data_IF_002737868825
#
_entry.id   IF_002737868825
#
_cell.length_a   1.000
_cell.length_b   1.000
_cell.length_c   1.000
_cell.angle_alpha   90.00
_cell.angle_beta   90.00
_cell.angle_gamma   90.00
#
_symmetry.space_group_name_H-M   'P 1'
#
loop_
_entity.id
_entity.type
_entity.pdbx_description
1 polymer ?
#
# COMPACT_ATOMS: atom_id res chain seq x y z
N UNK A 1 -37.77 8.38 23.14
CA UNK A 1 -36.76 9.03 23.38
C UNK A 1 -35.61 8.18 23.11
N UNK A 2 -35.70 6.80 23.83
CA UNK A 2 -34.46 6.21 23.96
C UNK A 2 -34.01 5.28 22.65
N UNK A 3 -35.07 5.00 22.05
CA UNK A 3 -35.06 4.36 20.66
C UNK A 3 -34.71 5.31 19.80
N UNK A 4 -34.36 6.67 19.56
CA UNK A 4 -34.46 7.89 18.83
C UNK A 4 -32.75 7.47 19.24
N UNK A 5 -31.88 7.73 20.93
CA UNK A 5 -30.71 8.18 21.15
C UNK A 5 -30.16 7.51 20.86
N UNK A 6 -30.90 6.08 20.90
CA UNK A 6 -30.08 4.63 20.29
C UNK A 6 -29.49 4.32 18.71
N UNK A 7 -30.53 5.16 18.32
CA UNK A 7 -30.53 5.12 16.39
C UNK A 7 -29.25 6.31 16.08
N UNK A 8 -29.43 7.62 16.49
CA UNK A 8 -28.06 8.36 16.82
C UNK A 8 -26.86 8.08 17.15
N UNK A 9 -26.63 6.84 18.08
CA UNK A 9 -25.57 6.52 18.47
C UNK A 9 -24.78 5.46 17.52
N UNK A 10 -25.81 4.99 16.91
CA UNK A 10 -25.30 3.66 15.90
C UNK A 10 -24.66 4.22 14.83
N UNK A 11 -25.58 5.51 14.54
CA UNK A 11 -25.34 6.38 13.24
C UNK A 11 -23.69 7.00 13.42
N UNK A 12 -23.75 7.36 14.80
CA UNK A 12 -22.21 8.26 14.76
C UNK A 12 -21.29 7.33 14.43
N UNK A 13 -21.43 6.02 14.84
CA UNK A 13 -20.49 5.39 15.03
C UNK A 13 -20.41 4.57 13.49
N UNK A 14 -21.50 4.86 13.19
CA UNK A 14 -21.26 4.14 11.31
C UNK A 14 -20.32 5.41 10.59
N UNK A 15 -20.45 6.43 11.17
CA UNK A 15 -19.77 7.67 10.48
C UNK A 15 -18.38 8.30 10.78
N UNK A 16 -18.00 7.13 11.66
CA UNK A 16 -16.43 7.23 11.90
C UNK A 16 -16.08 6.40 10.07
N UNK A 17 -15.86 7.64 9.31
CA UNK A 17 -15.05 7.12 8.11
C UNK A 17 -13.59 6.14 8.16
N UNK A 18 -13.95 4.38 8.21
CA UNK A 18 -12.56 4.00 8.44
C UNK A 18 -11.12 4.46 7.79
N UNK A 19 -10.75 5.75 8.22
CA UNK A 19 -9.89 5.86 7.23
C UNK A 19 -8.57 5.14 6.93
N UNK A 20 -8.23 4.62 5.91
CA UNK A 20 -7.28 3.73 5.37
C UNK A 20 -6.32 3.73 6.39
N UNK A 21 -5.28 2.46 6.52
CA UNK A 21 -3.79 2.56 7.17
C UNK A 21 -3.07 3.69 7.36
N UNK A 22 -2.45 4.12 6.01
CA UNK A 22 -1.99 4.90 5.69
C UNK A 22 -2.33 6.37 5.80
N UNK A 23 -3.44 6.76 5.60
CA UNK A 23 -4.30 7.93 6.12
C UNK A 23 -4.42 8.17 7.65
N UNK A 24 -4.33 7.34 8.07
CA UNK A 24 -4.66 7.23 9.65
C UNK A 24 -3.17 7.57 9.87
N UNK A 25 -2.12 7.38 9.77
CA UNK A 25 -0.30 7.41 9.67
C UNK A 25 -0.27 8.67 9.53
N UNK A 26 -0.68 9.31 8.33
CA UNK A 26 -0.33 10.85 7.38
C UNK A 26 -1.08 11.64 8.97
N UNK A 27 -2.29 11.26 9.66
CA UNK A 27 -2.91 12.08 10.49
C UNK A 27 -2.06 12.45 11.24
N UNK A 28 -1.86 11.27 11.95
CA UNK A 28 -0.97 11.03 13.29
C UNK A 28 0.15 11.56 13.39
N UNK A 29 0.81 11.67 11.89
CA UNK A 29 2.33 12.13 12.22
C UNK A 29 2.25 13.94 12.04
N UNK A 30 1.13 14.32 11.02
CA UNK A 30 0.84 15.43 11.35
C UNK A 30 0.33 16.25 12.84
N UNK A 31 -0.16 16.08 13.33
CA UNK A 31 -0.90 15.99 14.89
C UNK A 31 0.09 15.91 15.86
N UNK A 32 0.80 14.61 15.95
CA UNK A 32 1.22 14.48 16.99
C UNK A 32 3.07 14.29 17.25
N UNK A 33 3.27 14.54 15.95
CA UNK A 33 5.23 14.83 15.78
C UNK A 33 6.25 13.19 16.03
N UNK A 34 5.46 12.28 15.58
CA UNK A 34 5.65 11.02 15.50
C UNK A 34 7.17 10.86 15.38
N UNK A 35 8.12 9.97 15.54
CA UNK A 35 9.61 9.89 14.94
C UNK A 35 9.24 8.49 14.72
N UNK A 36 8.39 7.48 15.52
CA UNK A 36 8.36 5.88 15.00
C UNK A 36 7.10 5.42 15.22
N UNK A 37 6.70 4.83 13.99
CA UNK A 37 4.96 3.65 14.02
C UNK A 37 5.55 2.89 14.04
N UNK A 38 4.20 2.07 14.74
CA UNK A 38 4.07 0.49 13.87
C UNK A 38 2.96 0.30 13.19
N UNK A 39 3.25 -0.42 12.07
CA UNK A 39 1.87 -0.65 10.87
C UNK A 39 0.20 -1.31 11.68
N UNK A 40 1.39 -2.26 12.15
CA UNK A 40 0.34 -3.01 13.20
C UNK A 40 -0.83 -2.18 14.05
N UNK A 41 -0.34 -0.80 14.62
CA UNK A 41 -1.04 -0.28 15.29
C UNK A 41 -2.47 0.39 14.62
N UNK A 42 -2.43 0.34 13.17
CA UNK A 42 -3.19 1.33 12.19
C UNK A 42 -3.95 0.01 11.16
N UNK A 43 -3.85 -1.11 11.67
CA UNK A 43 -4.29 -2.16 10.71
C UNK A 43 -5.66 -3.04 12.07
N UNK A 44 -6.32 -3.05 11.20
CA UNK A 44 -7.43 -3.50 12.37
C UNK A 44 -7.75 -5.27 11.61
N UNK A 45 -7.07 -5.33 10.99
CA UNK A 45 -7.38 -7.07 10.22
C UNK A 45 -5.46 -7.56 10.34
N UNK A 46 -5.93 -9.13 10.60
CA UNK A 46 -5.01 -9.95 10.49
C UNK A 46 -3.91 -10.25 9.39
N UNK A 47 -2.31 -9.63 9.31
CA UNK A 47 -1.49 -9.72 8.32
C UNK A 47 -0.45 -10.57 9.13
N UNK A 48 0.29 -10.96 8.28
CA UNK A 48 2.13 -11.79 8.70
C UNK A 48 2.80 -11.32 8.02
N UNK A 49 2.65 -10.54 6.90
CA UNK A 49 3.81 -10.11 5.98
C UNK A 49 3.00 -8.79 5.47
N UNK A 50 4.05 -7.51 5.08
CA UNK A 50 3.49 -6.66 4.38
C UNK A 50 4.73 -6.78 3.40
N UNK A 51 4.33 -6.22 2.64
CA UNK A 51 5.78 -5.89 1.07
C UNK A 51 4.94 -4.37 0.72
N UNK A 52 5.92 -4.03 0.53
CA UNK A 52 6.58 -2.08 0.61
C UNK A 52 6.87 -2.42 -0.92
N UNK A 53 6.44 -2.01 -2.09
CA UNK A 53 6.80 -2.00 -3.47
C UNK A 53 6.48 -0.70 -4.35
N UNK A 54 7.53 -0.25 -4.53
CA UNK A 54 7.94 0.99 -5.32
C UNK A 54 7.84 0.59 -6.75
N UNK A 55 6.91 0.47 -7.51
CA UNK A 55 6.97 0.15 -9.15
C UNK A 55 5.64 0.05 -9.44
N UNK A 56 5.34 -0.15 -10.60
CA UNK A 56 4.48 -0.33 -11.67
C UNK A 56 3.90 -1.80 -11.04
N UNK A 57 2.59 -2.11 -9.99
CA UNK A 57 2.06 -3.30 -9.61
C UNK A 57 1.11 -4.01 -10.94
N UNK A 58 1.86 -3.65 -11.91
CA UNK A 58 1.45 -4.87 -12.96
C UNK A 58 1.67 -6.24 -13.16
N UNK A 59 0.93 -7.29 -13.88
CA UNK A 59 0.62 -8.23 -13.68
C UNK A 59 2.82 -9.41 -13.79
N UNK A 60 3.83 -8.32 -13.95
CA UNK A 60 4.96 -8.31 -13.28
C UNK A 60 4.91 -9.02 -12.11
N UNK A 61 4.77 -7.86 -11.43
CA UNK A 61 5.37 -8.09 -9.87
C UNK A 61 3.83 -8.85 -9.39
N UNK A 62 2.75 -9.07 -9.99
CA UNK A 62 1.92 -10.00 -9.05
C UNK A 62 1.97 -11.56 -9.70
N UNK A 63 2.48 -11.26 -10.86
CA UNK A 63 3.33 -13.11 -10.99
C UNK A 63 4.65 -13.42 -9.95
N UNK A 64 5.35 -12.44 -9.77
CA UNK A 64 6.35 -12.37 -8.93
C UNK A 64 5.85 -13.15 -7.52
N UNK A 65 5.13 -12.52 -6.82
CA UNK A 65 4.15 -12.98 -6.23
C UNK A 65 3.63 -14.09 -5.73
N UNK A 66 2.99 -14.54 -6.99
CA UNK A 66 2.77 -16.14 -7.12
C UNK A 66 3.27 -17.00 -6.71
N UNK A 67 4.50 -16.88 -7.96
CA UNK A 67 6.10 -17.61 -7.83
C UNK A 67 6.84 -17.69 -6.10
N UNK A 68 6.49 -16.58 -5.75
CA UNK A 68 6.89 -16.60 -4.05
C UNK A 68 5.54 -17.60 -3.69
N UNK A 69 4.62 -18.42 -4.32
CA UNK A 69 3.47 -18.60 -3.72
C UNK A 69 2.61 -17.99 -2.41
N UNK A 70 2.70 -16.64 -2.99
CA UNK A 70 1.19 -16.14 -2.47
C UNK A 70 0.19 -16.01 -3.78
N UNK A 71 -1.04 -16.43 -3.30
CA UNK A 71 -2.22 -16.10 -3.17
C UNK A 71 -2.50 -14.48 -3.44
N UNK A 72 -2.53 -14.41 -4.75
CA UNK A 72 -2.71 -12.73 -5.07
C UNK A 72 -4.12 -13.04 -5.79
N UNK A 73 -5.13 -12.32 -5.40
CA UNK A 73 -6.30 -11.77 -6.36
C UNK A 73 -6.11 -10.11 -7.59
N UNK A 74 -6.83 -10.31 -8.30
CA UNK A 74 -6.48 -9.32 -9.03
C UNK A 74 -6.93 -8.16 -8.71
N UNK A 75 -6.08 -7.00 -8.68
CA UNK A 75 -6.37 -5.76 -8.06
C UNK A 75 -7.74 -4.92 -9.30
N UNK A 76 -8.86 -5.30 -8.58
CA UNK A 76 -10.26 -4.52 -9.16
C UNK A 76 -10.45 -2.83 -9.48
N UNK A 77 -9.44 -2.73 -10.15
CA UNK A 77 -9.46 -1.54 -10.63
C UNK A 77 -9.41 -0.95 -12.40
N UNK A 78 -9.95 -0.50 -12.99
CA UNK A 78 -10.39 -0.73 -14.70
C UNK A 78 -9.14 -0.88 -15.24
N UNK A 79 -9.10 -2.14 -15.87
CA UNK A 79 -8.03 -2.61 -17.06
C UNK A 79 -8.83 -3.60 -18.05
N UNK A 80 -9.31 -3.37 -18.99
CA UNK A 80 -9.89 -4.00 -20.18
C UNK A 80 -8.66 -5.85 -20.10
N UNK A 81 -7.85 -5.31 -19.59
CA UNK A 81 -6.55 -6.83 -20.14
C UNK A 81 -7.13 -7.23 -18.58
N UNK A 82 -7.85 -8.66 -18.82
CA UNK A 82 -7.76 -9.52 -18.06
C UNK A 82 -6.83 -10.17 -17.05
N UNK A 83 -5.53 -10.36 -17.40
CA UNK A 83 -4.17 -10.72 -16.51
C UNK A 83 -3.66 -9.86 -15.46
N UNK A 84 -3.96 -8.41 -15.92
CA UNK A 84 -2.93 -7.34 -15.03
C UNK A 84 -3.70 -6.56 -14.79
N UNK A 85 -3.17 -6.11 -13.45
CA UNK A 85 -4.25 -4.96 -12.50
C UNK A 85 -3.26 -3.68 -13.45
N UNK A 86 -4.43 -2.49 -13.04
CA UNK A 86 -4.60 -1.59 -13.11
C UNK A 86 -2.81 -0.82 -13.78
N UNK A 87 -2.72 -0.45 -15.41
CA UNK A 87 -1.53 0.47 -15.87
C UNK A 87 -1.68 1.85 -14.65
N UNK A 88 -0.38 1.76 -13.68
CA UNK A 88 0.16 3.31 -13.50
C UNK A 88 1.25 3.16 -13.80
N UNK A 89 1.77 4.07 -14.29
CA UNK A 89 3.50 4.21 -15.01
C UNK A 89 4.14 4.13 -13.35
N UNK A 90 4.00 4.92 -12.86
CA UNK A 90 4.27 4.16 -11.38
C UNK A 90 3.68 4.57 -10.09
N UNK A 91 3.30 3.73 -9.07
CA UNK A 91 2.93 3.61 -8.02
C UNK A 91 3.17 2.97 -7.05
N UNK A 92 4.18 3.79 -5.43
CA UNK A 92 4.37 2.66 -4.17
C UNK A 92 2.47 1.84 -4.02
N UNK A 93 2.80 0.65 -3.44
CA UNK A 93 2.10 -0.14 -3.14
C UNK A 93 1.88 -0.68 -1.82
N UNK A 94 1.70 -0.78 -1.18
CA UNK A 94 1.43 -1.50 0.11
C UNK A 94 0.35 -2.85 0.03
N UNK A 95 1.14 -3.54 0.24
CA UNK A 95 0.59 -5.52 -0.09
C UNK A 95 0.42 -6.20 1.32
N UNK A 96 -0.36 -6.38 1.93
CA UNK A 96 -0.79 -6.90 3.66
C UNK A 96 -1.09 -8.44 2.91
N UNK A 97 -0.30 -9.55 3.68
CA UNK A 97 -0.58 -10.44 3.26
C UNK A 97 -0.94 -12.02 4.47
N UNK A 98 -1.49 -12.16 4.59
CA UNK A 98 -2.08 -12.99 5.77
C UNK A 98 -2.23 -14.62 5.02
N UNK A 99 -1.38 -15.57 5.62
CA UNK A 99 -1.60 -17.09 5.75
C UNK A 99 -1.18 -17.26 3.63
N UNK A 100 0.12 -16.31 3.14
CA UNK A 100 0.33 -16.57 1.75
C UNK A 100 -0.98 -16.27 1.35
N UNK A 101 -1.70 -15.60 1.74
CA UNK A 101 -3.18 -14.44 1.06
C UNK A 101 -2.95 -12.86 0.80
N UNK A 102 -3.12 -12.64 -0.02
CA UNK A 102 -2.99 -11.19 -0.36
C UNK A 102 -4.24 -10.65 0.18
N UNK A 103 -4.41 -9.93 1.35
CA UNK A 103 -5.66 -9.28 2.00
C UNK A 103 -6.03 -8.16 1.77
N UNK A 104 -4.97 -7.10 1.66
CA UNK A 104 -5.31 -5.62 1.25
C UNK A 104 -4.53 -5.43 0.54
N UNK A 105 -5.28 -4.49 -0.56
CA UNK A 105 -3.68 -3.37 -0.81
C UNK A 105 -4.44 -2.47 -0.90
N UNK A 106 -3.32 -1.51 -0.39
CA UNK A 106 -3.52 0.07 -0.11
C UNK A 106 -1.86 1.45 -0.80
N UNK A 107 -2.75 2.03 -1.73
CA UNK A 107 -1.54 3.13 -2.19
C UNK A 107 -1.50 4.08 -1.11
N UNK A 108 -0.40 4.44 -1.19
CA UNK A 108 0.03 6.08 -0.22
C UNK A 108 -1.29 6.95 -0.51
N UNK A 109 -1.59 8.25 -0.03
CA UNK A 109 -2.66 9.34 -0.37
C UNK A 109 -2.15 9.97 -1.16
N UNK A 110 -2.62 10.50 -2.20
CA UNK A 110 -1.98 11.36 -2.95
C UNK A 110 -2.81 12.77 -3.35
N UNK A 111 -2.27 13.61 -3.35
CA UNK A 111 -2.94 15.12 -3.91
C UNK A 111 -3.82 15.03 -4.60
N UNK A 112 -3.44 13.72 -5.36
CA UNK A 112 -4.59 13.89 -6.72
C UNK A 112 -5.96 13.79 -6.28
N UNK A 113 -6.07 13.22 -4.91
CA UNK A 113 -7.85 12.95 -4.44
C UNK A 113 -8.39 14.12 -3.91
N UNK A 114 -7.84 15.41 -3.99
CA UNK A 114 -8.20 16.22 -3.17
C UNK A 114 -8.94 17.27 -4.83
N UNK A 115 -8.32 17.04 -5.98
CA UNK A 115 -9.19 17.60 -6.88
C UNK A 115 -10.27 18.07 -6.93
N UNK A 116 -11.33 17.34 -6.28
CA UNK A 116 -12.53 17.50 -5.75
C UNK A 116 -12.69 18.82 -5.30
N UNK A 117 -11.86 19.86 -4.82
CA UNK A 117 -12.25 20.63 -3.71
C UNK A 117 -11.45 22.24 -4.39
N UNK A 118 -11.66 22.55 -5.73
CA UNK A 118 -11.26 23.92 -6.02
C UNK A 118 -10.58 24.87 -5.17
N UNK A 119 -9.08 25.28 -5.38
CA UNK A 119 -9.12 26.38 -5.41
C UNK A 119 -7.25 26.37 -4.68
N UNK A 120 -6.59 25.51 -4.71
CA UNK A 120 -5.14 25.18 -4.76
C UNK A 120 -4.46 24.78 -5.81
N UNK A 121 -3.00 25.19 -6.07
CA UNK A 121 -2.37 24.06 -7.13
C UNK A 121 -2.10 22.73 -6.66
N UNK A 122 -2.44 21.99 -7.22
CA UNK A 122 -2.29 20.76 -6.82
C UNK A 122 -0.79 20.35 -6.98
N UNK A 123 -0.42 19.77 -5.71
CA UNK A 123 1.36 19.41 -6.19
C UNK A 123 1.51 17.91 -6.48
N UNK A 124 1.82 17.33 -7.52
CA UNK A 124 1.56 15.86 -7.42
C UNK A 124 2.50 15.22 -6.90
N UNK A 125 2.92 15.11 -5.99
CA UNK A 125 3.62 13.97 -4.69
C UNK A 125 2.59 13.52 -3.42
N UNK A 126 2.94 12.14 -3.60
CA UNK A 126 2.24 11.50 -2.42
C UNK A 126 2.45 12.40 -1.17
N UNK A 127 1.21 12.26 -0.40
CA UNK A 127 1.45 12.97 1.09
C UNK A 127 2.31 12.26 1.90
N UNK A 128 2.15 11.05 1.56
CA UNK A 128 2.98 10.03 2.78
C UNK A 128 4.04 9.43 1.78
N UNK A 129 5.35 9.05 1.99
CA UNK A 129 6.29 8.22 0.98
C UNK A 129 6.83 7.46 1.60
N UNK A 130 7.16 6.43 0.65
CA UNK A 130 7.95 5.05 1.34
C UNK A 130 9.35 5.23 1.19
N UNK A 131 9.78 6.34 0.24
CA UNK A 131 11.24 6.44 -0.27
C UNK A 131 11.95 5.56 -0.54
N UNK A 132 11.46 4.51 -1.38
CA UNK A 132 11.55 3.52 -2.03
C UNK A 132 12.86 3.49 -3.51
N UNK A 133 13.61 3.19 -3.43
CA UNK A 133 14.32 3.41 -4.58
C UNK A 133 13.39 2.10 -5.77
N UNK A 134 13.08 3.27 -6.97
CA UNK A 134 12.00 2.58 -8.37
C UNK A 134 12.46 0.93 -8.56
N UNK A 135 11.98 0.09 -8.48
CA UNK A 135 12.09 -1.09 -8.54
C UNK A 135 12.57 -2.08 -7.11
N UNK A 136 12.08 -1.54 -5.97
CA UNK A 136 12.47 -1.47 -4.80
C UNK A 136 11.30 -2.87 -3.97
N UNK A 137 11.52 -3.67 -3.72
CA UNK A 137 10.33 -5.01 -2.91
C UNK A 137 11.09 -4.95 -1.69
N UNK A 138 10.80 -4.45 -0.27
CA UNK A 138 10.50 -4.34 1.06
C UNK A 138 9.56 -5.28 1.77
N UNK A 139 9.86 -6.45 2.38
CA UNK A 139 9.12 -7.42 3.10
C UNK A 139 9.13 -7.06 4.76
N UNK A 140 8.47 -6.51 5.42
CA UNK A 140 8.26 -6.57 6.66
C UNK A 140 7.22 -7.71 7.16
N UNK A 141 7.72 -8.09 8.36
CA UNK A 141 6.76 -8.83 9.41
C UNK A 141 6.44 -7.98 10.12
N UNK A 142 4.81 -8.67 11.08
CA UNK A 142 4.09 -7.80 11.94
C UNK A 142 4.83 -7.73 12.66
N UNK A 143 5.99 -8.88 13.38
CA UNK A 143 6.61 -8.78 14.54
C UNK A 143 7.82 -6.96 14.20
N UNK A 144 8.49 -6.98 12.84
CA UNK A 144 9.50 -6.03 12.56
C UNK A 144 8.55 -4.91 11.67
N UNK A 145 7.28 -4.53 12.14
CA UNK A 145 6.55 -3.41 11.25
C UNK A 145 7.05 -2.39 11.67
N UNK A 146 8.25 -2.16 12.35
CA UNK A 146 8.22 -0.45 12.83
C UNK A 146 8.89 0.43 11.66
N UNK A 147 8.51 1.43 11.86
CA UNK A 147 9.07 2.17 10.45
C UNK A 147 9.68 3.54 11.64
N UNK A 148 10.50 4.39 10.89
CA UNK A 148 11.01 5.30 11.40
C UNK A 148 10.09 6.47 10.40
N UNK A 149 9.99 7.74 11.30
CA UNK A 149 9.19 9.08 10.37
C UNK A 149 10.24 9.86 10.59
N UNK A 150 10.49 10.10 9.13
CA UNK A 150 10.99 11.64 8.90
C UNK A 150 9.97 12.40 7.83
N UNK A 151 9.65 13.30 8.29
CA UNK A 151 8.60 14.58 8.19
C UNK A 151 7.30 13.51 7.77
N UNK A 152 7.34 13.16 6.16
CA UNK A 152 5.92 12.27 5.72
C UNK A 152 6.99 10.57 5.02
N UNK A 153 8.06 10.87 5.28
CA UNK A 153 8.38 9.49 5.28
C UNK A 153 8.82 8.42 5.94
N UNK A 154 8.34 7.29 5.56
CA UNK A 154 8.29 6.02 6.12
C UNK A 154 9.41 5.22 5.88
N UNK A 155 10.30 4.88 7.12
CA UNK A 155 11.19 4.11 6.53
C UNK A 155 11.61 2.98 7.55
N UNK A 156 11.73 1.66 6.42
CA UNK A 156 11.17 0.42 7.41
C UNK A 156 12.78 0.19 8.46
N UNK A 157 12.51 -0.31 9.61
CA UNK A 157 13.83 -0.44 10.68
C UNK A 157 14.47 -1.70 10.37
N UNK A 158 13.35 -2.76 10.17
CA UNK A 158 13.89 -4.06 10.47
C UNK A 158 13.22 -5.07 9.00
N UNK A 159 13.59 -4.87 7.76
CA UNK A 159 13.40 -5.40 7.02
C UNK A 159 13.49 -7.31 7.03
N UNK A 160 12.85 -8.19 6.73
CA UNK A 160 12.70 -9.32 6.54
C UNK A 160 13.58 -10.18 5.40
N UNK A 161 13.01 -9.21 4.09
CA UNK A 161 13.55 -9.58 2.82
C UNK A 161 13.61 -8.24 1.95
N UNK A 162 14.51 -7.76 1.39
CA UNK A 162 14.53 -6.69 0.11
C UNK A 162 14.90 -7.01 -1.37
N UNK A 163 14.22 -6.63 -2.21
CA UNK A 163 14.37 -7.14 -3.61
C UNK A 163 15.00 -5.82 -3.83
N UNK A 164 15.72 -5.84 -4.90
CA UNK A 164 16.44 -4.16 -5.53
C UNK A 164 16.06 -4.87 -6.80
N UNK A 165 16.24 -3.72 -7.86
CA UNK A 165 16.04 -3.70 -9.06
C UNK A 165 14.81 -4.62 -9.95
N UNK A 166 13.97 -5.14 -9.40
CA UNK A 166 12.68 -5.82 -9.72
C UNK A 166 12.23 -5.41 -11.02
N UNK A 167 12.09 -4.45 -11.70
CA UNK A 167 11.75 -3.53 -12.46
C UNK A 167 12.55 -3.85 -13.52
N UNK A 168 13.90 -4.24 -14.03
CA UNK A 168 14.60 -4.42 -14.87
C UNK A 168 14.53 -6.04 -14.96
N UNK A 169 14.61 -6.73 -13.69
CA UNK A 169 15.05 -8.12 -13.88
C UNK A 169 13.52 -9.07 -13.84
N UNK A 170 12.28 -8.37 -13.57
CA UNK A 170 10.93 -8.76 -14.37
C UNK A 170 10.54 -8.66 -15.72
N UNK A 171 11.06 -7.31 -16.29
CA UNK A 171 11.28 -7.47 -17.82
C UNK A 171 12.17 -8.07 -18.32
N UNK A 172 13.43 -8.28 -17.49
CA UNK A 172 14.18 -9.13 -18.82
C UNK A 172 13.52 -10.51 -18.57
N UNK A 173 13.00 -11.33 -17.75
CA UNK A 173 12.62 -12.91 -17.43
C UNK A 173 11.91 -12.90 -18.31
N UNK A 174 10.48 -12.25 -18.70
CA UNK A 174 9.77 -12.28 -19.92
C UNK A 174 10.24 -12.06 -21.29
N UNK A 175 11.14 -11.22 -21.30
CA UNK A 175 11.91 -10.89 -23.12
C UNK A 175 12.64 -12.51 -22.83
N UNK A 176 13.13 -12.82 -21.84
CA UNK A 176 13.61 -14.43 -22.51
C UNK A 176 12.57 -15.16 -22.60
N UNK A 177 11.56 -15.34 -21.65
CA UNK A 177 10.32 -16.60 -21.85
C UNK A 177 10.29 -16.70 -23.43
N UNK A 178 9.88 -14.93 -23.82
CA UNK A 178 9.45 -14.98 -25.15
C UNK A 178 10.26 -15.54 -26.11
N UNK A 179 11.53 -15.35 -26.48
CA UNK A 179 13.14 -15.80 -26.76
C UNK A 179 13.03 -17.62 -26.80
N UNK A 180 12.36 -17.89 -25.63
CA UNK A 180 12.43 -20.04 -26.02
C UNK A 180 10.99 -20.65 -25.74
N UNK A 181 10.51 -19.76 -27.06
CA UNK A 181 8.98 -20.74 -28.17
C UNK A 181 9.34 -20.52 -29.03
#
# INVERSE_FOLDING_TARGET
MKKIILLLIICLVLTTCNKAPLEKILNDIEENSIKTIKLTDYTDFKWDEVWLISGNISGYYLKFMRDQGIDVKKVQYSDTNTDFGIYQEHSDTIVYVYNKKVVYYEFPPDNRDREFYSLAPVVPYALLDLKLPLGQIIILSNKNSECEVNHKELIPLKPIKIYENMDAELRCRDNLRNYCK
#
